data_IF_418700385224
#
_entry.id   IF_418700385224
#
_cell.length_a   1.000
_cell.length_b   1.000
_cell.length_c   1.000
_cell.angle_alpha   90.00
_cell.angle_beta   90.00
_cell.angle_gamma   90.00
#
_symmetry.space_group_name_H-M   'P 1'
#
loop_
_entity.id
_entity.type
_entity.pdbx_description
1 polymer ?
#
# COMPACT_ATOMS: atom_id res chain seq x y z
N UNK A 1 8.61 -14.47 -4.01
CA UNK A 1 8.45 -15.59 -4.79
C UNK A 1 8.96 -17.09 -4.70
N UNK A 2 10.35 -16.74 -4.46
CA UNK A 2 11.05 -18.30 -4.33
C UNK A 2 10.93 -18.81 -3.03
N UNK A 3 10.55 -18.08 -1.81
CA UNK A 3 10.05 -18.68 -0.73
C UNK A 3 8.60 -19.21 -0.51
N UNK A 4 7.70 -19.05 -1.69
CA UNK A 4 6.70 -19.51 -1.31
C UNK A 4 6.33 -20.39 -2.89
N UNK A 5 7.26 -20.75 -3.63
CA UNK A 5 7.13 -21.62 -4.48
C UNK A 5 7.92 -22.94 -3.57
N UNK A 6 8.68 -22.83 -2.49
CA UNK A 6 9.53 -23.76 -2.01
C UNK A 6 8.59 -24.48 -0.78
N UNK A 7 7.32 -24.05 -0.86
CA UNK A 7 6.04 -24.50 0.19
C UNK A 7 5.73 -25.84 -0.19
N UNK A 8 5.04 -26.45 0.35
CA UNK A 8 4.74 -27.92 0.68
C UNK A 8 3.41 -27.99 0.07
N UNK A 9 2.34 -27.02 -0.10
CA UNK A 9 1.32 -26.89 -1.12
C UNK A 9 1.61 -26.48 -2.89
N UNK A 10 3.06 -25.99 -3.04
CA UNK A 10 3.03 -26.01 -4.14
C UNK A 10 3.62 -27.15 -4.50
N UNK A 11 4.48 -28.05 -4.33
CA UNK A 11 4.77 -29.60 -4.36
C UNK A 11 3.89 -30.54 -4.35
N UNK A 12 2.61 -30.54 -3.56
CA UNK A 12 1.70 -31.04 -3.70
C UNK A 12 0.71 -30.85 -5.12
N UNK A 13 0.52 -29.13 -5.46
CA UNK A 13 -0.02 -29.00 -6.58
C UNK A 13 0.83 -29.66 -8.05
N UNK A 14 2.01 -29.36 -7.73
CA UNK A 14 3.00 -30.18 -8.81
C UNK A 14 2.84 -31.86 -9.54
N UNK A 15 2.64 -32.45 -7.90
CA UNK A 15 2.69 -34.30 -7.67
C UNK A 15 0.90 -34.19 -8.48
N UNK A 16 0.46 -33.39 -8.66
CA UNK A 16 -1.44 -33.64 -8.91
C UNK A 16 -1.28 -33.14 -10.40
N UNK A 17 -0.47 -32.96 -11.33
CA UNK A 17 0.18 -32.48 -12.42
C UNK A 17 -0.31 -31.43 -12.71
N UNK A 18 -0.81 -30.15 -12.72
CA UNK A 18 -1.14 -28.83 -12.59
C UNK A 18 -0.08 -28.40 -13.43
N UNK A 19 -0.45 -27.51 -14.37
CA UNK A 19 0.16 -27.09 -15.12
C UNK A 19 1.17 -26.14 -14.39
N UNK A 20 2.24 -25.65 -14.75
CA UNK A 20 3.19 -24.51 -13.96
C UNK A 20 2.48 -23.53 -13.82
N UNK A 21 1.92 -22.79 -15.30
CA UNK A 21 1.22 -21.69 -15.51
C UNK A 21 -0.04 -21.48 -14.32
N UNK A 22 -1.03 -23.09 -14.05
CA UNK A 22 -1.71 -22.52 -13.23
C UNK A 22 -1.35 -22.73 -11.64
N UNK A 23 -0.23 -22.88 -11.14
CA UNK A 23 0.73 -23.02 -9.95
C UNK A 23 0.76 -21.82 -9.52
N UNK A 24 1.42 -20.92 -11.04
CA UNK A 24 2.09 -19.52 -10.45
C UNK A 24 0.66 -18.38 -10.22
N UNK A 25 -0.24 -18.77 -11.13
CA UNK A 25 -1.43 -17.83 -10.90
C UNK A 25 -2.40 -17.46 -9.95
N UNK A 26 -2.20 -19.37 -9.64
CA UNK A 26 -3.54 -19.33 -8.28
C UNK A 26 -3.32 -19.69 -7.16
N UNK A 27 -1.36 -20.25 -7.27
CA UNK A 27 -1.04 -20.90 -6.05
C UNK A 27 -0.14 -19.73 -5.22
N UNK A 28 1.05 -19.24 -6.19
CA UNK A 28 1.99 -18.38 -6.08
C UNK A 28 1.74 -17.25 -5.54
N UNK A 29 1.44 -16.55 -7.20
CA UNK A 29 0.68 -15.07 -7.10
C UNK A 29 -0.05 -14.53 -5.77
N UNK A 30 -1.01 -15.05 -5.24
CA UNK A 30 -1.84 -14.13 -4.14
C UNK A 30 -0.64 -14.23 -2.97
N UNK A 31 -0.16 -15.68 -3.13
CA UNK A 31 0.39 -15.65 -1.44
C UNK A 31 1.45 -14.64 -1.58
N UNK A 32 2.05 -14.30 -2.93
CA UNK A 32 3.85 -13.61 -2.76
C UNK A 32 3.01 -11.80 -2.92
N UNK A 33 2.22 -11.33 -3.50
CA UNK A 33 1.22 -10.33 -3.21
C UNK A 33 0.95 -9.29 -1.93
N UNK A 34 0.88 -10.81 -0.98
CA UNK A 34 0.73 -10.36 0.47
C UNK A 34 1.11 -9.45 1.07
N UNK A 35 2.55 -9.65 1.00
CA UNK A 35 3.73 -8.85 1.54
C UNK A 35 4.05 -7.43 0.93
N UNK A 36 3.95 -7.52 -0.27
CA UNK A 36 3.73 -6.36 -1.76
C UNK A 36 2.77 -5.27 -1.23
N UNK A 37 1.34 -5.87 -1.31
CA UNK A 37 0.71 -4.76 -0.65
C UNK A 37 0.37 -4.37 1.17
N UNK A 38 1.15 -5.39 2.05
CA UNK A 38 1.60 -4.60 2.68
C UNK A 38 2.46 -3.25 3.17
N UNK A 39 3.49 -3.19 2.20
CA UNK A 39 4.16 -2.83 2.18
C UNK A 39 4.22 -1.25 1.31
N UNK A 40 3.23 -1.64 0.59
CA UNK A 40 2.59 -0.36 -0.45
C UNK A 40 1.96 0.93 0.62
N UNK A 41 0.88 0.75 1.22
CA UNK A 41 0.70 1.60 2.57
C UNK A 41 1.44 2.70 2.89
N UNK A 42 2.95 1.92 3.43
CA UNK A 42 4.01 2.50 4.16
C UNK A 42 4.98 3.33 2.71
N UNK A 43 4.79 2.89 1.94
CA UNK A 43 5.43 3.59 0.68
C UNK A 43 4.89 4.31 0.31
N UNK A 44 3.39 4.45 -0.07
CA UNK A 44 2.60 5.43 -0.50
C UNK A 44 2.90 6.70 0.43
N UNK A 45 2.56 6.76 1.74
CA UNK A 45 2.69 7.98 2.82
C UNK A 45 4.35 8.28 2.62
N UNK A 46 5.45 7.27 2.38
CA UNK A 46 6.81 7.61 2.28
C UNK A 46 6.86 8.69 0.88
N UNK A 47 6.37 8.28 -0.43
CA UNK A 47 6.75 8.77 -1.50
C UNK A 47 5.91 10.41 -1.31
N UNK A 48 4.99 10.24 -0.52
CA UNK A 48 3.93 11.76 -0.08
C UNK A 48 4.85 12.49 0.12
N UNK A 49 5.35 12.24 1.61
CA UNK A 49 5.90 12.90 2.20
C UNK A 49 7.50 13.35 1.94
N UNK A 50 7.99 12.45 1.28
CA UNK A 50 9.71 12.51 0.45
C UNK A 50 9.56 13.63 -0.78
N UNK A 51 8.32 13.56 -1.54
CA UNK A 51 8.01 14.27 -2.21
C UNK A 51 8.02 16.17 -2.29
N UNK A 52 7.79 16.21 -0.93
CA UNK A 52 7.98 17.70 -0.45
C UNK A 52 9.87 17.84 -0.39
N UNK A 53 10.53 17.54 0.08
CA UNK A 53 11.52 17.57 -0.26
C UNK A 53 12.41 17.65 -1.32
N UNK A 54 12.09 16.77 -2.35
CA UNK A 54 12.07 16.60 -4.38
C UNK A 54 11.74 17.83 -4.45
N UNK A 55 10.65 18.15 -4.11
CA UNK A 55 9.65 19.71 -4.79
C UNK A 55 10.82 20.59 -4.56
N UNK A 56 11.58 20.54 -3.52
CA UNK A 56 12.15 21.94 -2.58
C UNK A 56 13.43 21.81 -3.39
N UNK A 57 14.13 20.55 -3.35
CA UNK A 57 15.68 20.64 -4.36
C UNK A 57 15.51 21.03 -5.41
N UNK A 58 14.67 20.25 -5.94
CA UNK A 58 14.55 20.50 -7.61
C UNK A 58 13.94 21.45 -7.86
N UNK A 59 13.37 22.60 -7.06
CA UNK A 59 12.92 23.79 -7.43
C UNK A 59 11.36 23.32 -8.39
N UNK A 60 11.18 22.35 -8.46
CA UNK A 60 9.75 21.96 -9.17
C UNK A 60 8.65 22.53 -8.54
N UNK A 61 7.60 23.27 -9.17
CA UNK A 61 6.46 24.01 -9.07
C UNK A 61 5.18 22.92 -8.41
N UNK A 62 5.31 22.44 -6.91
CA UNK A 62 4.49 21.72 -6.41
C UNK A 62 4.03 22.71 -5.29
N UNK A 63 2.55 21.29 -4.61
CA UNK A 63 1.90 22.16 -3.71
C UNK A 63 3.45 22.04 -2.42
N UNK A 64 4.03 21.34 -2.34
CA UNK A 64 4.65 21.13 -0.91
C UNK A 64 5.79 22.14 -0.68
N UNK A 65 5.94 23.04 -1.93
CA UNK A 65 6.61 24.24 -1.76
C UNK A 65 5.90 25.47 -1.29
N UNK A 66 4.48 25.08 -1.05
CA UNK A 66 3.64 26.53 -0.48
C UNK A 66 3.88 25.92 1.25
N UNK A 67 3.86 24.34 1.32
CA UNK A 67 3.58 23.89 2.89
C UNK A 67 5.40 24.58 3.83
N UNK A 68 6.36 24.49 2.70
CA UNK A 68 7.70 24.78 3.24
C UNK A 68 7.55 26.52 3.56
N UNK A 69 7.16 27.00 2.63
CA UNK A 69 7.06 28.74 2.79
C UNK A 69 6.45 29.11 3.51
N UNK A 70 5.13 28.13 4.04
CA UNK A 70 4.18 29.00 4.84
C UNK A 70 5.27 28.89 6.36
N UNK A 71 5.99 27.75 6.76
CA UNK A 71 6.46 27.13 7.60
C UNK A 71 7.63 28.56 7.88
N UNK A 72 8.22 29.35 7.14
CA UNK A 72 9.02 29.50 7.43
C UNK A 72 8.90 31.30 7.26
N UNK A 73 7.58 31.76 6.68
CA UNK A 73 6.74 33.09 7.01
C UNK A 73 5.90 32.51 7.84
N UNK A 74 5.74 31.35 9.00
CA UNK A 74 4.51 31.35 9.87
C UNK A 74 2.98 31.72 9.71
N UNK A 75 3.01 31.63 7.92
CA UNK A 75 1.52 31.45 7.77
C UNK A 75 0.85 30.28 8.52
N UNK A 76 0.36 30.48 9.47
CA UNK A 76 -0.16 29.03 9.95
C UNK A 76 -1.90 28.60 9.21
N UNK A 77 -2.39 29.37 8.92
CA UNK A 77 -3.76 29.26 7.81
C UNK A 77 -3.46 28.64 7.01
N UNK A 78 -2.22 28.80 6.27
CA UNK A 78 -1.40 28.04 4.90
C UNK A 78 -1.08 26.67 5.30
N UNK A 79 -0.23 26.64 6.52
CA UNK A 79 0.49 25.41 7.35
C UNK A 79 -0.80 24.38 7.96
N UNK A 80 -2.24 24.52 8.06
CA UNK A 80 -3.19 24.19 8.96
C UNK A 80 -4.38 23.57 7.26
N UNK A 81 -4.12 24.15 6.47
CA UNK A 81 -5.46 23.96 4.75
C UNK A 81 -4.23 23.17 4.40
N UNK A 82 -2.81 22.96 4.06
CA UNK A 82 -1.72 21.79 2.80
C UNK A 82 -1.67 20.82 4.09
N UNK A 83 -2.00 20.87 5.02
CA UNK A 83 -1.82 19.77 6.49
C UNK A 83 -2.91 18.74 6.13
N UNK A 84 -4.01 19.68 6.36
CA UNK A 84 -5.96 18.75 5.82
C UNK A 84 -5.87 18.16 4.31
N UNK A 85 -5.69 19.51 3.85
CA UNK A 85 -5.80 18.50 2.41
C UNK A 85 -4.93 17.46 1.65
N UNK A 86 -3.36 17.31 2.12
CA UNK A 86 -2.34 16.10 2.22
C UNK A 86 -2.81 15.38 2.70
N UNK A 87 -3.16 15.32 3.94
CA UNK A 87 -3.95 14.31 4.75
C UNK A 87 -5.40 13.87 4.11
N UNK A 88 -5.98 14.26 3.72
CA UNK A 88 -7.00 13.92 2.82
C UNK A 88 -6.52 12.64 1.29
N UNK A 89 -5.59 13.30 0.57
CA UNK A 89 -5.30 12.87 -0.09
C UNK A 89 -3.97 11.28 0.12
N UNK A 90 -3.79 11.29 1.34
CA UNK A 90 -2.76 10.21 1.96
C UNK A 90 -3.82 9.48 2.61
N UNK A 91 -5.06 9.56 3.13
CA UNK A 91 -6.18 8.34 3.51
C UNK A 91 -7.12 7.98 2.28
N UNK A 92 -7.16 9.04 1.57
CA UNK A 92 -7.51 8.39 -0.17
C UNK A 92 -7.11 7.14 -0.32
N UNK A 93 -5.52 7.36 -0.61
CA UNK A 93 -4.29 6.40 -1.50
C UNK A 93 -4.12 5.46 0.03
N UNK A 94 -4.28 5.72 1.01
CA UNK A 94 -4.68 4.10 2.10
C UNK A 94 -5.37 3.66 2.17
N UNK A 95 -6.90 4.13 1.58
CA UNK A 95 -8.17 3.45 1.58
C UNK A 95 -8.32 2.43 0.41
N UNK A 96 -7.51 3.04 -0.96
CA UNK A 96 -7.73 2.24 -2.04
C UNK A 96 -6.77 1.23 -1.98
N UNK A 97 -5.48 1.49 -1.04
CA UNK A 97 -4.51 -0.15 -0.89
C UNK A 97 -5.59 -0.92 -0.09
N UNK A 98 -6.17 -0.46 1.06
CA UNK A 98 -7.00 -1.80 2.12
C UNK A 98 -8.27 -1.86 0.78
N UNK A 99 -8.63 -1.34 0.20
CA UNK A 99 -9.40 -2.00 -0.95
C UNK A 99 -8.63 -3.28 -2.11
N UNK A 100 -7.06 -2.66 -1.94
CA UNK A 100 -7.23 -3.66 -3.47
C UNK A 100 -6.27 -4.59 -2.64
N UNK A 101 -6.39 -4.84 -1.09
CA UNK A 101 -5.74 -5.66 -0.23
C UNK A 101 -6.87 -6.69 -0.17
N UNK A 102 -8.10 -6.18 0.24
CA UNK A 102 -9.19 -7.03 0.28
C UNK A 102 -9.59 -7.75 -1.24
N UNK A 103 -9.41 -7.08 -2.29
CA UNK A 103 -9.41 -7.76 -3.68
C UNK A 103 -8.61 -8.93 -3.85
N UNK A 104 -7.17 -8.26 -3.38
CA UNK A 104 -5.95 -9.46 -3.46
C UNK A 104 -6.11 -10.56 -2.78
N UNK A 105 -7.13 -10.57 -1.35
CA UNK A 105 -7.03 -11.94 -0.40
C UNK A 105 -8.82 -12.06 -0.05
N UNK A 106 -9.58 -12.91 -0.72
CA UNK A 106 -10.82 -12.81 -0.09
C UNK A 106 -10.81 -14.14 0.65
N UNK A 107 -9.58 -14.68 1.61
CA UNK A 107 -9.66 -15.31 2.70
C UNK A 107 -9.61 -14.56 3.91
N UNK A 108 -9.73 -13.37 3.28
CA UNK A 108 -10.43 -11.97 4.79
C UNK A 108 -12.14 -12.38 4.48
N UNK A 109 -12.28 -13.45 4.64
CA UNK A 109 -13.66 -13.86 5.18
C UNK A 109 -13.70 -13.65 5.94
N UNK A 110 -14.41 -12.22 6.87
CA UNK A 110 -15.06 -12.03 8.35
C UNK A 110 -14.75 -13.77 9.05
N UNK A 111 -13.98 -13.68 10.14
CA UNK A 111 -14.01 -14.65 11.10
C UNK A 111 -14.81 -14.05 11.80
N UNK A 112 -16.07 -13.89 11.31
CA UNK A 112 -17.10 -13.71 12.67
C UNK A 112 -17.73 -14.91 13.35
N UNK A 113 -16.91 -15.12 14.29
CA UNK A 113 -17.26 -15.85 15.06
C UNK A 113 -16.35 -15.97 16.86
N UNK A 114 -17.65 -15.36 17.27
CA UNK A 114 -17.20 -15.12 18.80
C UNK A 114 -18.04 -13.52 19.20
N UNK A 115 -19.43 -13.92 19.47
CA UNK A 115 -20.00 -12.47 20.44
C UNK A 115 -21.58 -13.15 20.47
N UNK A 116 -21.79 -14.25 20.85
CA UNK A 116 -23.09 -14.29 21.69
C UNK A 116 -23.35 -14.13 23.48
N UNK A 117 -23.74 -13.24 23.75
CA UNK A 117 -23.72 -13.62 24.94
C UNK A 117 -25.13 -12.70 25.32
#
# INVERSE_FOLDING_TARGET
>A
MIEVLSQDYIRTAKAKGLSPFKIVFKHALRNALLPVVTILGTLVASILTGSFVIEKIFAIPGMGKYFVESINNRDYPVIMGTTVFYSIILITLLFIVDVAYRLLDPRIQLHQKGGKA
#
